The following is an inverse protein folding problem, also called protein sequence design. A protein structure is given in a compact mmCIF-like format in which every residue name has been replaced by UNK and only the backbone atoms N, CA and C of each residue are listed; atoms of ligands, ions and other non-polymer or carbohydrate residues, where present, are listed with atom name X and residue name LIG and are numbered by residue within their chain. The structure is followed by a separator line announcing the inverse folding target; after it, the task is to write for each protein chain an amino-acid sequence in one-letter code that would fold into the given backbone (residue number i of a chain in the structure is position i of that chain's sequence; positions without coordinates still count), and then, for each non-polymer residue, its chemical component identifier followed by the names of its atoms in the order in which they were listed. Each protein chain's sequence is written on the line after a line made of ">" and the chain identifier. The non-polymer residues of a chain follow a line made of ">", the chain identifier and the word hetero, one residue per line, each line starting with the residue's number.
data_IF_444781484779
#
_entry.id   IF_444781484779
#
_cell.length_a   1.000
_cell.length_b   1.000
_cell.length_c   1.000
_cell.angle_alpha   90.00
_cell.angle_beta   90.00
_cell.angle_gamma   90.00
#
_symmetry.space_group_name_H-M   'P 1'
#
loop_
_entity.id
_entity.type
_entity.pdbx_description
1 polymer ?
#
# COMPACT_ATOMS: atom_id res chain seq x y z
N UNK A 1 -8.97 -3.06 8.52
CA UNK A 1 -8.61 -4.32 7.08
C UNK A 1 -7.50 -3.54 6.66
N UNK A 2 -7.71 -2.07 6.01
CA UNK A 2 -6.84 -1.55 5.09
C UNK A 2 -5.43 -1.20 6.00
N UNK A 3 -5.53 -0.74 6.78
CA UNK A 3 -4.18 -0.15 8.09
C UNK A 3 -3.51 -1.23 8.20
N UNK A 4 -4.07 -2.72 9.20
CA UNK A 4 -3.30 -3.88 9.11
C UNK A 4 -2.69 -3.97 7.97
N UNK A 5 -3.45 -4.08 6.90
CA UNK A 5 -2.81 -4.82 6.08
C UNK A 5 -1.37 -4.16 5.70
N UNK A 6 -1.43 -3.28 5.20
CA UNK A 6 -0.04 -1.81 4.49
C UNK A 6 1.39 -2.33 6.09
N UNK A 7 0.33 -2.18 7.17
CA UNK A 7 1.69 -2.30 8.07
C UNK A 7 2.35 -3.71 8.33
N UNK A 8 1.45 -4.92 8.18
CA UNK A 8 2.16 -6.16 7.77
C UNK A 8 2.84 -6.55 6.55
N UNK A 9 2.48 -5.94 5.43
CA UNK A 9 3.45 -5.89 4.62
C UNK A 9 4.44 -4.79 4.35
N UNK A 10 4.49 -3.82 5.01
CA UNK A 10 5.62 -2.86 5.35
C UNK A 10 7.01 -4.33 6.24
N UNK A 11 6.58 -4.76 7.07
CA UNK A 11 7.08 -5.81 8.14
C UNK A 11 7.72 -6.77 7.04
N UNK A 12 6.91 -7.48 6.50
CA UNK A 12 6.91 -8.61 5.33
C UNK A 12 8.59 -7.63 4.13
N UNK A 13 8.02 -7.08 3.75
CA UNK A 13 8.92 -5.89 2.58
C UNK A 13 10.50 -5.89 3.77
N UNK A 14 10.19 -5.40 4.62
CA UNK A 14 11.56 -4.69 5.58
C UNK A 14 12.31 -6.14 5.49
N UNK A 15 11.74 -7.31 5.74
CA UNK A 15 12.63 -8.37 5.92
C UNK A 15 13.05 -9.15 4.68
N UNK A 16 12.30 -9.49 3.85
CA UNK A 16 12.56 -10.34 2.56
C UNK A 16 13.69 -9.12 1.22
N UNK A 17 13.39 -7.92 1.52
CA UNK A 17 13.69 -6.97 0.15
C UNK A 17 14.98 -7.29 -0.47
N UNK A 18 15.89 -7.47 0.64
CA UNK A 18 17.28 -7.51 -0.14
C UNK A 18 17.38 -9.33 -0.24
N UNK A 19 16.43 -10.27 -0.03
CA UNK A 19 16.64 -11.63 -0.76
C UNK A 19 15.65 -11.59 -1.91
N UNK A 20 15.28 -10.52 -2.70
CA UNK A 20 14.80 -10.31 -3.66
C UNK A 20 13.07 -10.35 -4.21
N UNK A 21 12.56 -9.56 -2.42
CA UNK A 21 11.13 -9.48 -2.36
C UNK A 21 10.72 -8.45 -2.97
N UNK A 22 9.59 -8.18 -3.82
CA UNK A 22 9.66 -7.05 -4.41
C UNK A 22 7.68 -7.21 -4.27
N UNK A 23 7.36 -5.61 -3.73
CA UNK A 23 5.50 -5.34 -3.71
C UNK A 23 5.16 -5.01 -3.91
N UNK A 24 4.21 -4.50 -5.15
CA UNK A 24 3.36 -3.76 -5.90
C UNK A 24 2.21 -3.30 -5.03
N UNK A 25 1.43 -2.25 -5.18
CA UNK A 25 0.57 -1.95 -4.77
C UNK A 25 -0.28 -1.40 -5.56
N UNK A 26 -1.84 -1.86 -5.60
CA UNK A 26 -2.52 -1.50 -6.89
C UNK A 26 -3.55 -0.81 -5.77
N UNK A 27 -3.93 0.08 -5.49
CA UNK A 27 -5.35 0.58 -5.04
C UNK A 27 -6.50 0.66 -5.97
N UNK A 28 -7.58 -0.35 -5.55
CA UNK A 28 -8.65 -0.88 -6.77
C UNK A 28 -9.87 -0.87 -5.55
N UNK A 29 -10.86 0.35 -5.82
CA UNK A 29 -12.28 0.67 -5.81
C UNK A 29 -13.17 0.10 -6.12
N UNK A 30 -12.85 -1.37 -6.57
CA UNK A 30 -14.14 -1.97 -7.32
C UNK A 30 -14.85 -3.13 -6.61
N UNK A 31 -13.97 -3.30 -4.98
CA UNK A 31 -14.73 -4.17 -3.98
C UNK A 31 -15.42 -3.77 -2.91
N UNK A 32 -16.80 -3.75 -3.28
CA UNK A 32 -16.85 -2.99 -1.44
C UNK A 32 -17.33 -1.44 -1.71
N UNK A 33 -16.88 -0.92 -2.28
CA UNK A 33 -16.23 0.79 -2.64
C UNK A 33 -15.34 1.03 -1.40
N UNK A 34 -14.33 -0.02 -0.94
CA UNK A 34 -13.96 0.58 0.49
C UNK A 34 -12.65 1.57 0.10
N UNK A 35 -12.26 2.34 -0.95
CA UNK A 35 -11.31 3.02 -1.39
C UNK A 35 -12.78 4.23 -2.08
N UNK A 36 -13.53 4.94 -1.33
CA UNK A 36 -14.35 6.02 -2.25
C UNK A 36 -13.66 7.34 -2.29
N UNK A 37 -12.31 7.73 -1.94
CA UNK A 37 -11.83 8.39 -1.68
C UNK A 37 -10.96 8.97 -3.00
N UNK A 38 -10.32 9.83 -3.30
CA UNK A 38 -9.87 10.04 -4.65
C UNK A 38 -8.24 9.56 -4.77
N UNK A 39 -7.81 9.36 -5.91
CA UNK A 39 -6.32 8.36 -6.31
C UNK A 39 -5.56 9.44 -4.98
N UNK A 40 -5.36 10.42 -5.20
CA UNK A 40 -4.67 12.07 -4.44
C UNK A 40 -4.62 11.53 -3.11
N UNK A 41 -5.31 11.29 -2.75
CA UNK A 41 -5.97 11.17 -0.94
C UNK A 41 -5.48 9.98 -0.30
N UNK A 42 -5.79 8.54 -1.77
CA UNK A 42 -4.87 7.56 -1.28
C UNK A 42 -3.56 7.40 -1.12
N UNK A 43 -3.02 8.10 -2.09
CA UNK A 43 -1.39 8.32 -1.98
C UNK A 43 -0.78 8.78 -0.98
N UNK A 44 -1.55 9.97 -0.63
CA UNK A 44 -0.98 11.40 0.30
C UNK A 44 -1.81 10.49 1.95
N UNK A 45 -2.36 9.36 1.86
CA UNK A 45 -2.41 8.42 3.19
C UNK A 45 -1.72 7.14 3.21
N UNK A 46 -1.35 6.84 2.28
CA UNK A 46 -0.49 5.49 2.19
C UNK A 46 0.90 6.15 2.74
N UNK A 47 1.93 7.08 1.28
CA UNK A 47 2.32 7.98 1.62
C UNK A 47 2.97 8.69 3.26
N UNK A 48 2.02 9.26 3.75
CA UNK A 48 1.92 9.89 4.70
C UNK A 48 2.12 9.14 6.30
N UNK A 49 0.84 7.88 6.26
CA UNK A 49 1.02 6.66 7.30
C UNK A 49 2.02 5.68 7.70
N UNK A 50 2.14 5.47 5.99
CA UNK A 50 2.74 4.18 5.98
C UNK A 50 3.99 4.03 5.58
N UNK A 51 4.78 5.49 5.18
CA UNK A 51 6.04 5.36 4.87
C UNK A 51 6.65 3.98 3.96
N UNK A 52 5.77 3.57 3.06
CA UNK A 52 6.52 1.94 2.47
C UNK A 52 7.52 2.78 1.41
N UNK A 53 8.20 1.85 1.91
CA UNK A 53 9.28 1.73 1.17
C UNK A 53 9.15 0.98 -0.56
N UNK A 54 8.05 0.45 -0.53
CA UNK A 54 7.83 0.28 -2.32
C UNK A 54 6.81 0.66 -2.68
N UNK A 55 7.17 0.65 -4.20
CA UNK A 55 6.50 1.26 -5.02
C UNK A 55 4.54 1.12 -5.01
N UNK A 56 3.81 2.39 -5.55
CA UNK A 56 2.34 2.54 -4.93
C UNK A 56 1.87 2.77 -6.29
N UNK A 57 1.32 2.08 -7.14
CA UNK A 57 1.18 2.69 -8.38
C UNK A 57 -0.60 2.71 -8.87
N UNK A 58 -1.02 3.65 -9.60
CA UNK A 58 -2.19 4.16 -9.84
C UNK A 58 -2.92 3.37 -11.00
N UNK A 59 -4.00 3.27 -10.83
CA UNK A 59 -4.92 2.76 -12.15
C UNK A 59 -4.59 3.36 -12.90
#
# INVERSE_FOLDING_TARGET
>A
LTNSNYTELNQLYDKYKDQGLEILAFPCNQFGKQEPESNYKIVDFVCSRLKSEFPIFHK
#
